data_IF_614520834065
#
_entry.id   IF_614520834065
#
_cell.length_a   1.000
_cell.length_b   1.000
_cell.length_c   1.000
_cell.angle_alpha   90.00
_cell.angle_beta   90.00
_cell.angle_gamma   90.00
#
_symmetry.space_group_name_H-M   'P 1'
#
loop_
_entity.id
_entity.type
_entity.pdbx_description
1 polymer ?
#
# COMPACT_ATOMS: atom_id res chain seq x y z
N UNK A 1 13.64 -19.85 -16.79
CA UNK A 1 14.00 -18.75 -17.16
C UNK A 1 13.77 -17.48 -15.43
N UNK A 2 14.75 -16.89 -15.49
CA UNK A 2 14.88 -16.46 -13.85
C UNK A 2 15.37 -15.05 -13.96
N UNK A 3 13.79 -13.92 -13.77
CA UNK A 3 13.88 -12.57 -13.49
C UNK A 3 15.04 -12.00 -12.78
N UNK A 4 15.66 -11.25 -12.66
CA UNK A 4 16.44 -10.16 -11.69
C UNK A 4 16.23 -8.89 -11.92
N UNK A 5 16.63 -8.08 -11.41
CA UNK A 5 17.09 -6.32 -11.04
C UNK A 5 17.96 -6.41 -10.48
N UNK A 6 18.97 -6.18 -10.53
CA UNK A 6 20.53 -6.33 -9.57
C UNK A 6 20.93 -5.16 -9.59
N UNK A 7 20.83 -3.90 -10.62
CA UNK A 7 20.83 -2.26 -10.31
C UNK A 7 19.38 -1.85 -9.97
N UNK A 8 19.21 -1.15 -8.40
CA UNK A 8 18.13 -0.27 -7.83
C UNK A 8 18.18 0.89 -7.57
N UNK A 9 17.54 1.79 -7.24
CA UNK A 9 17.82 2.87 -6.85
C UNK A 9 17.78 2.57 -5.65
N UNK A 10 17.86 3.50 -4.91
CA UNK A 10 18.56 4.15 -3.24
C UNK A 10 17.68 4.52 -2.77
N UNK A 11 15.87 4.70 -3.25
CA UNK A 11 15.12 5.17 -2.26
C UNK A 11 14.16 4.04 -1.46
N UNK A 12 13.73 4.31 -0.33
CA UNK A 12 13.26 3.39 0.44
C UNK A 12 11.36 3.47 -0.24
N UNK A 13 10.84 2.27 0.39
CA UNK A 13 9.35 2.47 -0.27
C UNK A 13 8.88 1.98 1.14
N UNK A 14 7.66 2.83 1.46
CA UNK A 14 6.69 2.86 2.67
C UNK A 14 4.99 2.44 2.29
N UNK A 15 5.22 1.20 2.86
CA UNK A 15 3.89 0.91 2.33
C UNK A 15 2.56 0.74 3.58
N UNK A 16 1.73 1.66 2.95
CA UNK A 16 0.50 2.11 4.12
C UNK A 16 -0.90 1.24 3.45
N UNK A 17 -1.27 -0.14 4.19
CA UNK A 17 -1.75 -1.07 4.04
C UNK A 17 -2.98 -0.80 5.16
N UNK A 18 -4.02 -1.75 4.48
CA UNK A 18 -4.93 -1.99 5.49
C UNK A 18 -6.65 -2.24 4.74
N UNK A 19 -7.68 -2.74 5.52
CA UNK A 19 -9.14 -2.73 5.07
C UNK A 19 -9.06 -1.70 4.53
N UNK A 20 -10.57 -1.61 3.48
CA UNK A 20 -11.06 -0.42 3.20
C UNK A 20 -11.48 -0.12 4.45
N UNK A 21 -11.89 1.37 4.61
CA UNK A 21 -12.46 2.20 5.35
C UNK A 21 -12.04 2.00 6.99
N UNK A 22 -9.97 1.04 6.69
CA UNK A 22 -9.35 1.13 8.15
C UNK A 22 -8.77 2.82 8.15
N UNK A 23 -8.88 3.67 7.37
CA UNK A 23 -8.67 5.06 8.25
C UNK A 23 -7.12 5.48 7.78
N UNK A 24 -6.51 4.82 6.65
CA UNK A 24 -5.33 4.74 5.85
C UNK A 24 -4.81 5.93 5.22
N UNK A 25 -5.98 7.23 4.78
CA UNK A 25 -5.59 8.17 4.31
C UNK A 25 -5.77 9.38 5.88
N UNK A 26 -6.14 8.79 6.94
CA UNK A 26 -5.37 9.72 8.17
C UNK A 26 -3.53 9.90 8.40
N UNK A 27 -3.72 8.17 8.26
CA UNK A 27 -2.08 7.51 8.33
C UNK A 27 -1.54 8.13 7.52
N UNK A 28 -1.87 8.33 6.00
CA UNK A 28 -0.86 8.65 4.83
C UNK A 28 -0.77 10.38 4.84
N UNK A 29 -1.80 11.11 5.30
CA UNK A 29 -1.34 12.55 5.57
C UNK A 29 -0.36 12.80 7.11
N UNK A 30 -0.54 12.09 7.95
CA UNK A 30 0.73 11.65 9.05
C UNK A 30 1.57 11.56 8.88
N UNK A 31 1.89 10.54 7.60
CA UNK A 31 3.63 10.34 7.21
C UNK A 31 3.98 11.28 6.16
N UNK A 32 3.31 12.41 5.67
CA UNK A 32 4.04 13.32 5.11
C UNK A 32 4.53 14.61 5.63
N UNK A 33 4.38 14.77 6.74
CA UNK A 33 5.29 15.48 7.58
C UNK A 33 6.82 15.45 7.66
N UNK A 34 7.18 14.12 8.07
CA UNK A 34 8.56 13.64 7.81
C UNK A 34 9.45 13.81 6.60
N UNK A 35 10.61 14.16 7.42
CA UNK A 35 11.88 14.37 6.28
C UNK A 35 11.68 13.17 5.16
N UNK A 36 12.39 13.95 3.94
CA UNK A 36 12.23 12.81 2.99
C UNK A 36 11.28 11.93 2.35
N UNK A 37 10.25 12.25 3.08
CA UNK A 37 8.63 11.63 2.48
C UNK A 37 8.50 12.74 1.16
N UNK A 38 8.37 11.67 0.59
CA UNK A 38 7.40 12.18 -0.53
C UNK A 38 6.27 11.90 -1.04
N UNK A 39 5.60 12.71 -2.01
CA UNK A 39 3.76 12.44 -2.02
C UNK A 39 3.07 11.31 -2.30
N UNK A 40 2.18 10.63 -1.21
CA UNK A 40 2.19 9.43 -1.15
C UNK A 40 0.93 9.36 -2.33
N UNK A 41 0.68 8.19 -3.37
CA UNK A 41 -0.09 7.93 -3.99
C UNK A 41 -0.66 6.67 -4.08
N UNK A 42 -1.88 6.28 -5.26
CA UNK A 42 -2.60 4.59 -5.13
C UNK A 42 -1.97 4.79 -5.99
N UNK A 43 -1.17 3.37 -6.34
CA UNK A 43 -0.85 2.55 -7.48
C UNK A 43 -1.41 1.13 -7.74
N UNK A 44 -2.34 0.32 -8.35
CA UNK A 44 -3.04 -0.61 -8.78
C UNK A 44 -2.04 -2.14 -8.73
N UNK A 45 -0.85 -1.28 -9.25
CA UNK A 45 0.19 -2.65 -9.59
C UNK A 45 0.43 -3.42 -7.88
N UNK A 46 0.99 -1.91 -7.11
CA UNK A 46 1.28 -2.44 -5.58
C UNK A 46 0.10 -2.97 -5.19
N UNK A 47 -1.15 -2.92 -5.57
CA UNK A 47 -2.24 -3.97 -5.03
C UNK A 47 -2.06 -5.12 -5.43
N UNK A 48 -1.91 -5.45 -6.71
CA UNK A 48 -2.57 -6.66 -7.67
C UNK A 48 -1.39 -7.67 -7.51
N UNK A 49 -0.36 -7.19 -7.49
CA UNK A 49 0.66 -8.26 -8.00
C UNK A 49 1.11 -9.07 -6.48
N UNK A 50 1.22 -8.53 -4.92
CA UNK A 50 1.05 -9.20 -3.85
C UNK A 50 -0.38 -9.81 -4.04
N UNK A 51 -1.30 -9.56 -4.27
CA UNK A 51 -2.67 -10.95 -4.20
C UNK A 51 -2.05 -11.89 -4.92
N UNK A 52 -1.83 -10.96 -6.74
CA UNK A 52 -2.02 -12.52 -7.04
C UNK A 52 -0.45 -13.63 -6.76
N UNK A 53 0.53 -13.46 -6.16
CA UNK A 53 1.69 -14.07 -5.33
C UNK A 53 0.96 -14.96 -4.93
N UNK A 54 -0.02 -14.51 -3.72
CA UNK A 54 -0.37 -15.05 -2.11
C UNK A 54 -1.37 -15.98 -3.00
N UNK A 55 -2.19 -15.83 -3.62
CA UNK A 55 -3.44 -16.60 -4.51
C UNK A 55 -2.04 -17.81 -5.47
N UNK A 56 -0.90 -17.77 -5.45
CA UNK A 56 0.57 -18.30 -6.67
C UNK A 56 -0.71 -17.82 -7.91
N UNK A 57 -1.03 -17.60 -8.35
CA UNK A 57 -1.32 -17.02 -9.45
C UNK A 57 0.14 -16.54 -10.00
N UNK A 58 1.18 -16.15 -9.71
CA UNK A 58 2.27 -15.50 -10.52
C UNK A 58 3.41 -16.42 -9.61
N UNK A 59 4.54 -16.73 -10.16
CA UNK A 59 5.71 -17.30 -9.44
C UNK A 59 6.76 -15.98 -8.47
N UNK A 60 7.19 -16.05 -7.53
CA UNK A 60 8.30 -15.87 -6.78
C UNK A 60 9.00 -14.89 -7.49
N UNK A 61 9.68 -15.52 -8.65
CA UNK A 61 10.82 -14.69 -9.40
C UNK A 61 10.32 -13.26 -10.41
N UNK A 62 9.07 -13.61 -10.64
CA UNK A 62 8.00 -12.64 -11.57
C UNK A 62 7.57 -11.63 -10.93
N UNK A 63 7.15 -11.94 -9.56
CA UNK A 63 6.74 -11.21 -8.63
C UNK A 63 7.33 -10.19 -8.07
N UNK A 64 8.74 -10.39 -7.37
CA UNK A 64 9.71 -9.71 -6.88
C UNK A 64 10.31 -8.87 -7.99
N UNK A 65 10.68 -9.41 -9.05
CA UNK A 65 11.40 -8.46 -9.99
C UNK A 65 9.96 -7.52 -10.60
N UNK A 66 8.92 -7.85 -10.29
CA UNK A 66 7.78 -6.51 -11.04
C UNK A 66 7.93 -5.57 -9.64
N UNK A 67 7.78 -6.34 -8.63
CA UNK A 67 8.24 -4.96 -7.41
C UNK A 67 9.18 -4.31 -7.45
N UNK A 68 10.29 -5.18 -8.08
CA UNK A 68 11.85 -3.84 -8.03
C UNK A 68 11.45 -3.24 -9.31
N UNK A 69 11.26 -3.49 -10.42
CA UNK A 69 11.36 -2.33 -11.17
C UNK A 69 10.29 -1.83 -11.42
N UNK A 70 9.01 -2.38 -10.74
CA UNK A 70 7.67 -0.86 -10.83
C UNK A 70 8.29 0.05 -9.65
N UNK A 71 8.92 -0.18 -8.35
CA UNK A 71 9.39 0.55 -7.69
C UNK A 71 10.21 1.54 -7.78
N UNK A 72 11.36 1.13 -8.67
CA UNK A 72 12.44 2.00 -9.35
C UNK A 72 11.70 3.24 -10.39
N UNK A 73 11.19 2.67 -11.18
CA UNK A 73 10.46 3.57 -12.32
C UNK A 73 9.28 4.58 -11.64
N UNK A 74 8.46 4.01 -10.43
CA UNK A 74 7.63 4.62 -9.93
C UNK A 74 8.64 5.72 -8.82
N UNK A 75 9.81 5.94 -8.33
CA UNK A 75 10.82 6.11 -7.79
C UNK A 75 11.55 7.39 -8.52
N UNK A 76 12.06 6.92 -10.00
CA UNK A 76 12.58 8.73 -10.54
C UNK A 76 11.15 9.08 -11.16
N UNK A 77 10.25 8.48 -11.92
CA UNK A 77 9.19 9.20 -12.03
C UNK A 77 8.85 10.53 -11.17
N UNK A 78 8.72 10.08 -9.65
CA UNK A 78 8.27 11.03 -8.24
C UNK A 78 9.59 12.24 -8.78
N UNK A 79 10.55 11.74 -8.55
CA UNK A 79 11.64 12.53 -8.04
C UNK A 79 11.87 13.70 -9.70
N UNK A 80 11.55 13.64 -10.66
CA UNK A 80 11.30 14.55 -11.63
C UNK A 80 9.53 15.03 -12.07
N UNK A 81 8.93 14.39 -11.01
CA UNK A 81 7.33 14.89 -11.05
C UNK A 81 6.55 14.38 -12.15
N UNK A 82 7.14 13.41 -12.77
CA UNK A 82 6.24 12.92 -13.89
C UNK A 82 5.03 11.72 -13.54
N UNK A 83 5.07 11.46 -12.14
CA UNK A 83 4.06 10.18 -11.15
C UNK A 83 3.50 11.10 -10.40
N UNK A 84 3.50 12.94 -10.35
CA UNK A 84 2.64 13.26 -9.04
C UNK A 84 1.50 13.71 -9.82
N UNK A 85 0.19 13.61 -8.95
CA UNK A 85 -0.86 14.04 -9.37
C UNK A 85 -1.56 15.49 -8.96
N UNK A 86 -1.64 16.09 -9.91
CA UNK A 86 -1.81 17.76 -9.61
C UNK A 86 -3.48 18.06 -9.64
N UNK A 87 -4.34 16.81 -9.61
CA UNK A 87 -5.76 17.62 -9.64
C UNK A 87 -5.63 18.02 -8.20
N UNK A 88 -6.60 19.15 -8.40
CA UNK A 88 -6.83 19.74 -7.23
C UNK A 88 -7.73 18.73 -6.10
N UNK A 89 -8.52 18.61 -6.36
CA UNK A 89 -9.89 18.29 -5.46
C UNK A 89 -9.24 16.36 -4.98
N UNK A 90 -8.47 15.76 -5.53
CA UNK A 90 -8.34 14.68 -5.12
C UNK A 90 -7.34 14.54 -4.11
N UNK A 91 -7.41 13.54 -3.34
CA UNK A 91 -6.91 12.91 -1.68
C UNK A 91 -5.46 12.98 -2.23
N UNK A 92 -4.65 12.43 -2.91
CA UNK A 92 -3.81 12.43 -3.52
C UNK A 92 -2.69 13.44 -3.95
N UNK A 93 -3.75 14.35 -3.86
CA UNK A 93 -3.58 15.75 -5.11
C UNK A 93 -1.97 16.00 -4.14
N UNK A 94 -0.88 16.58 -4.96
CA UNK A 94 0.64 17.28 -4.25
C UNK A 94 -0.23 18.91 -3.48
N UNK A 95 -0.90 19.23 -3.97
CA UNK A 95 -1.84 20.64 -3.34
C UNK A 95 -2.14 19.96 -1.61
N UNK A 96 -2.20 19.17 -1.46
CA UNK A 96 -2.57 18.45 0.35
C UNK A 96 -0.86 18.48 0.96
N UNK A 97 0.15 18.37 -0.40
CA UNK A 97 1.33 18.19 0.46
C UNK A 97 1.85 19.27 0.80
N UNK A 98 2.57 19.36 2.19
CA UNK A 98 3.50 20.12 2.71
C UNK A 98 4.69 20.82 1.97
N UNK A 99 5.16 20.38 0.78
CA UNK A 99 6.48 20.63 0.28
C UNK A 99 5.78 20.98 -1.39
N UNK A 100 4.80 21.25 -1.84
CA UNK A 100 3.75 21.24 -2.95
C UNK A 100 4.42 21.89 -3.98
N UNK A 101 5.01 23.47 -3.74
CA UNK A 101 6.26 24.27 -4.19
C UNK A 101 7.09 23.11 -4.88
N UNK A 102 7.89 22.61 -3.84
CA UNK A 102 9.09 21.88 -4.32
C UNK A 102 8.94 20.93 -5.88
N UNK A 103 7.64 20.36 -5.76
CA UNK A 103 7.12 19.18 -6.82
C UNK A 103 6.73 20.41 -8.09
N UNK A 104 6.14 21.51 -8.09
CA UNK A 104 6.09 22.48 -9.40
C UNK A 104 7.63 23.12 -9.62
N UNK A 105 8.64 23.23 -9.00
CA UNK A 105 9.91 23.27 -9.62
C UNK A 105 10.67 21.90 -10.15
N UNK A 106 10.49 20.94 -9.88
CA UNK A 106 11.09 19.96 -10.43
C UNK A 106 10.90 19.39 -11.67
N UNK A 107 9.37 20.13 -12.34
CA UNK A 107 9.02 20.30 -13.34
C UNK A 107 9.99 20.72 -14.60
N UNK A 108 10.56 21.92 -13.61
CA UNK A 108 11.83 22.35 -14.64
C UNK A 108 13.42 21.81 -14.60
N UNK A 109 13.62 20.98 -13.81
CA UNK A 109 14.66 19.94 -13.66
C UNK A 109 15.21 19.49 -14.13
N UNK A 110 16.53 19.13 -14.39
CA UNK A 110 16.87 18.00 -15.15
C UNK A 110 16.58 16.60 -15.39
N UNK A 111 16.59 15.89 -16.17
CA UNK A 111 16.02 14.50 -15.61
C UNK A 111 17.57 13.30 -16.04
N UNK A 112 17.58 12.15 -16.06
CA UNK A 112 18.41 11.65 -16.02
C UNK A 112 19.56 11.16 -15.40
N UNK A 113 21.11 11.63 -15.41
CA UNK A 113 21.67 11.27 -14.46
C UNK A 113 21.67 12.34 -13.04
N UNK A 114 21.32 13.52 -13.35
CA UNK A 114 20.99 14.66 -12.18
C UNK A 114 19.44 13.90 -11.16
N UNK A 115 18.90 13.40 -11.56
CA UNK A 115 17.81 12.76 -11.16
C UNK A 115 18.18 11.77 -10.30
N UNK A 116 19.22 10.50 -10.75
CA UNK A 116 19.56 9.31 -9.93
C UNK A 116 20.72 9.93 -8.95
N UNK A 117 21.03 11.37 -9.22
CA UNK A 117 22.18 11.89 -7.97
C UNK A 117 21.52 12.48 -7.04
N UNK A 118 19.94 12.87 -6.96
CA UNK A 118 19.02 13.39 -6.42
C UNK A 118 18.82 12.51 -5.48
N UNK A 119 17.82 11.48 -6.46
CA UNK A 119 17.53 9.99 -5.32
C UNK A 119 18.65 9.96 -4.20
N UNK A 120 19.43 9.35 -4.90
CA UNK A 120 20.74 9.06 -4.19
C UNK A 120 21.14 9.70 -2.93
N UNK A 121 21.22 11.05 -3.20
CA UNK A 121 21.54 12.18 -2.15
C UNK A 121 20.18 11.95 -0.63
N UNK A 122 19.04 12.33 -1.38
CA UNK A 122 18.06 12.86 -0.41
C UNK A 122 17.47 11.21 0.01
N UNK A 123 17.88 10.54 -0.06
CA UNK A 123 17.36 9.01 -0.01
C UNK A 123 16.05 9.18 0.31
N UNK A 124 14.83 9.36 -0.29
CA UNK A 124 13.49 9.48 -0.93
C UNK A 124 12.80 8.11 -0.24
N UNK A 125 11.77 8.40 0.31
CA UNK A 125 10.80 7.69 0.93
C UNK A 125 10.05 8.17 -0.10
N UNK A 126 9.08 6.32 -0.88
CA UNK A 126 8.20 6.57 -1.31
C UNK A 126 7.11 6.07 -0.41
N UNK A 127 5.94 6.46 -0.06
CA UNK A 127 4.65 6.24 0.06
C UNK A 127 4.03 5.81 -0.74
N UNK A 128 3.33 4.48 -0.64
CA UNK A 128 2.29 4.04 -1.76
C UNK A 128 1.03 3.65 -0.76
N UNK A 129 -0.42 3.84 -0.53
CA UNK A 129 -1.55 3.23 0.20
C UNK A 129 -1.42 1.91 -0.67
N UNK A 130 -1.87 1.00 -0.22
CA UNK A 130 -2.43 -0.35 -0.62
C UNK A 130 -3.48 -0.95 0.28
N UNK A 131 -4.46 -1.79 -0.11
CA UNK A 131 -5.93 -2.44 0.18
C UNK A 131 -5.18 -4.12 0.20
N UNK A 132 -4.88 -4.26 1.69
CA UNK A 132 -4.94 -5.99 1.83
C UNK A 132 -3.75 -6.78 0.63
N UNK A 133 -2.68 -5.83 0.52
CA UNK A 133 -1.86 -6.83 -0.17
C UNK A 133 -0.64 -6.90 0.48
N UNK A 134 -0.48 -6.84 2.05
CA UNK A 134 0.50 -7.37 2.71
C UNK A 134 -0.38 -7.95 3.87
N UNK A 135 -1.55 -8.83 3.37
CA UNK A 135 -2.42 -9.90 4.34
C UNK A 135 -2.12 -10.97 4.43
N UNK A 136 -1.36 -11.94 3.38
CA UNK A 136 -1.02 -12.90 3.25
C UNK A 136 0.13 -13.50 2.97
N UNK A 137 0.88 -12.27 2.72
CA UNK A 137 2.12 -12.53 1.75
C UNK A 137 3.19 -11.43 2.14
N UNK A 138 4.76 -11.83 1.98
CA UNK A 138 5.60 -10.82 2.66
C UNK A 138 6.18 -10.20 1.26
N UNK A 139 5.27 -10.38 0.18
CA UNK A 139 6.41 -9.92 -1.16
C UNK A 139 7.50 -8.49 -0.80
N UNK A 140 6.72 -7.57 -0.13
CA UNK A 140 7.35 -5.89 -0.19
C UNK A 140 8.61 -6.18 0.21
N UNK A 141 8.73 -6.89 1.39
CA UNK A 141 9.81 -6.97 2.36
C UNK A 141 10.97 -8.17 1.67
N UNK A 142 10.38 -9.15 0.98
CA UNK A 142 10.90 -10.16 0.41
C UNK A 142 11.87 -9.34 -1.57
N UNK A 143 11.06 -8.80 -1.62
CA UNK A 143 11.62 -7.98 -2.82
C UNK A 143 12.68 -6.98 -3.11
N UNK A 144 12.33 -5.92 -1.74
CA UNK A 144 13.22 -5.03 -1.39
C UNK A 144 14.19 -4.94 -0.11
N UNK A 145 13.66 -5.60 0.77
CA UNK A 145 14.30 -6.28 1.97
C UNK A 145 14.80 -4.88 2.55
N UNK A 146 15.84 -4.75 4.05
CA UNK A 146 15.91 -3.34 4.32
C UNK A 146 15.40 -1.70 4.25
N UNK A 147 15.18 -2.06 2.46
CA UNK A 147 14.30 -0.69 1.73
C UNK A 147 13.45 -0.91 1.95
N UNK A 148 12.16 -1.55 2.40
CA UNK A 148 10.99 -1.58 2.57
C UNK A 148 10.62 -1.64 4.54
N UNK A 149 9.99 -0.82 4.41
CA UNK A 149 8.94 -0.68 5.86
C UNK A 149 7.30 -0.70 5.60
N UNK A 150 6.37 -1.30 6.45
CA UNK A 150 5.08 -1.31 6.04
C UNK A 150 4.54 -1.03 7.45
N UNK A 151 3.41 -0.37 7.22
CA UNK A 151 2.48 0.08 8.12
C UNK A 151 1.14 -0.13 8.01
N UNK A 152 0.53 -0.96 8.97
CA UNK A 152 -1.11 -2.22 8.72
C UNK A 152 -1.80 -0.66 9.62
N UNK A 153 -3.07 -0.08 8.96
CA UNK A 153 -3.71 0.82 9.53
C UNK A 153 -5.05 -0.62 9.68
N UNK A 154 -5.54 -0.49 10.66
CA UNK A 154 -6.43 -1.29 11.77
C UNK A 154 -7.17 -0.36 12.14
N UNK A 155 -8.76 -0.97 12.48
CA UNK A 155 -10.06 -0.11 13.16
C UNK A 155 -10.96 -1.07 13.54
N UNK A 156 -11.10 -0.63 14.05
CA UNK A 156 -12.16 -2.04 15.08
C UNK A 156 -13.36 -2.57 14.20
N UNK A 157 -13.52 -3.89 13.83
CA UNK A 157 -14.12 -4.47 12.90
C UNK A 157 -15.74 -3.71 12.57
N UNK A 158 -16.59 -3.45 13.30
CA UNK A 158 -17.68 -3.05 13.92
C UNK A 158 -17.96 -1.77 13.09
N UNK A 159 -16.72 -0.78 12.91
CA UNK A 159 -16.87 0.51 12.04
C UNK A 159 -16.37 0.11 10.61
N UNK A 160 -16.00 -1.25 10.52
CA UNK A 160 -15.20 -1.62 9.13
C UNK A 160 -16.92 -2.05 7.59
N UNK A 161 -17.69 -2.81 8.80
CA UNK A 161 -18.36 -3.96 8.12
C UNK A 161 -19.81 -3.10 7.43
N UNK A 162 -19.90 -1.86 7.57
CA UNK A 162 -20.93 -0.93 7.29
C UNK A 162 -20.22 -0.32 5.73
N UNK A 163 -18.98 -0.42 5.83
CA UNK A 163 -18.09 0.58 4.83
C UNK A 163 -18.16 -0.44 3.88
N UNK A 164 -17.92 -1.53 4.48
CA UNK A 164 -17.43 -2.76 3.01
C UNK A 164 -18.86 -3.45 2.86
N UNK A 165 -19.90 -3.34 3.28
CA UNK A 165 -21.17 -3.76 2.58
C UNK A 165 -21.58 -2.99 1.75
N UNK A 166 -21.62 -1.54 1.74
CA UNK A 166 -21.86 -0.66 1.25
C UNK A 166 -21.09 -0.64 -0.23
N UNK A 167 -19.63 -0.95 0.03
CA UNK A 167 -18.65 -1.47 -1.08
C UNK A 167 -18.78 -2.57 -2.36
N UNK A 168 -19.07 -3.83 -1.32
CA UNK A 168 -19.42 -4.81 -1.79
C UNK A 168 -20.70 -4.68 -3.06
N UNK A 169 -22.01 -4.12 -2.49
CA UNK A 169 -22.98 -3.94 -3.14
C UNK A 169 -22.93 -3.34 -4.53
N UNK A 170 -21.81 -2.15 -4.71
CA UNK A 170 -21.38 -1.45 -5.79
C UNK A 170 -19.92 -1.93 -6.49
N UNK A 171 -19.37 -2.48 -5.84
CA UNK A 171 -18.09 -2.89 -6.89
C UNK A 171 -18.38 -3.80 -8.02
N UNK A 172 -19.43 -4.54 -8.12
CA UNK A 172 -19.73 -5.61 -9.03
C UNK A 172 -20.28 -4.50 -10.50
N UNK A 173 -20.96 -2.82 -9.93
CA UNK A 173 -21.63 -2.47 -10.90
C UNK A 173 -21.04 -1.57 -11.56
N UNK A 174 -19.86 -1.02 -11.06
CA UNK A 174 -18.93 0.00 -11.70
C UNK A 174 -17.56 -0.03 -12.34
N UNK A 175 -17.36 0.41 -13.57
CA UNK A 175 -16.76 -0.09 -14.47
C UNK A 175 -15.07 0.45 -13.84
N UNK A 176 -14.98 1.18 -12.93
CA UNK A 176 -14.17 2.09 -12.76
C UNK A 176 -13.64 1.30 -11.06
N UNK A 177 -14.55 0.28 -10.84
CA UNK A 177 -13.98 -0.54 -9.86
C UNK A 177 -12.61 -1.50 -10.59
N UNK A 178 -11.73 -1.82 -9.57
CA UNK A 178 -9.90 -2.11 -10.04
C UNK A 178 -9.91 -2.66 -8.90
N UNK A 179 -10.62 -3.97 -8.42
CA UNK A 179 -10.66 -5.22 -7.50
C UNK A 179 -10.08 -6.30 -8.59
N UNK A 180 -9.13 -6.59 -8.23
CA UNK A 180 -9.42 -8.16 -8.73
C UNK A 180 -9.94 -9.50 -8.64
N UNK A 181 -10.63 -9.81 -9.43
CA UNK A 181 -11.95 -10.59 -9.73
C UNK A 181 -11.57 -11.85 -10.11
N UNK A 182 -12.22 -13.25 -9.71
CA UNK A 182 -12.56 -14.26 -10.26
C UNK A 182 -13.40 -14.74 -10.78
N UNK A 183 -13.66 -15.66 -11.79
CA UNK A 183 -15.02 -15.93 -12.66
C UNK A 183 -15.29 -17.01 -11.93
N UNK A 184 -16.17 -17.19 -11.25
CA UNK A 184 -16.58 -18.72 -10.66
C UNK A 184 -18.00 -18.75 -11.33
N UNK A 185 -18.07 -19.77 -12.47
CA UNK A 185 -19.20 -20.28 -12.41
C UNK A 185 -19.83 -19.29 -13.43
N UNK A 186 -19.22 -18.54 -14.32
CA UNK A 186 -19.83 -17.51 -14.70
C UNK A 186 -20.28 -15.82 -14.23
N UNK A 187 -19.64 -15.85 -13.03
CA UNK A 187 -20.12 -15.17 -12.09
C UNK A 187 -18.69 -13.94 -11.82
N UNK A 188 -18.53 -13.16 -11.83
CA UNK A 188 -17.70 -12.39 -11.67
C UNK A 188 -17.75 -11.95 -10.01
N UNK A 189 -16.95 -13.01 -9.05
CA UNK A 189 -16.79 -12.57 -7.43
C UNK A 189 -14.78 -11.71 -7.14
N UNK A 190 -15.25 -11.09 -5.88
CA UNK A 190 -13.50 -10.14 -5.37
C UNK A 190 -12.90 -11.52 -5.38
N UNK A 191 -11.82 -11.10 -5.34
CA UNK A 191 -10.50 -12.19 -5.12
C UNK A 191 -10.43 -12.63 -3.54
N UNK A 192 -10.83 -11.29 -2.74
CA UNK A 192 -10.59 -12.02 -1.27
C UNK A 192 -11.51 -12.93 -1.10
N UNK A 193 -12.78 -13.12 -1.96
CA UNK A 193 -13.42 -14.62 -1.91
C UNK A 193 -13.18 -16.26 -2.30
N UNK A 194 -11.66 -15.89 -2.90
CA UNK A 194 -11.30 -17.05 -3.02
C UNK A 194 -11.37 -18.08 -1.89
N UNK A 195 -11.40 -19.54 -2.19
CA UNK A 195 -11.87 -20.35 -1.06
C UNK A 195 -13.02 -20.66 -0.49
N UNK A 196 -13.77 -19.31 -0.72
CA UNK A 196 -15.28 -20.01 0.14
C UNK A 196 -16.35 -19.33 -1.22
N UNK A 197 -16.46 -19.43 -2.77
CA UNK A 197 -17.02 -18.80 -3.16
C UNK A 197 -18.38 -19.33 -3.35
N UNK A 198 -18.42 -20.48 -3.31
CA UNK A 198 -19.91 -20.66 -3.17
C UNK A 198 -20.56 -20.38 -2.03
N UNK A 199 -20.41 -20.24 -0.93
CA UNK A 199 -20.89 -19.50 -0.01
C UNK A 199 -20.85 -17.89 0.01
N UNK A 200 -20.18 -17.33 -0.61
CA UNK A 200 -19.94 -16.12 -0.70
C UNK A 200 -21.36 -15.93 -2.20
N UNK A 201 -21.90 -16.29 -2.85
CA UNK A 201 -22.86 -16.26 -4.13
C UNK A 201 -24.09 -16.10 -3.08
N UNK A 202 -24.20 -17.40 -2.31
CA UNK A 202 -25.38 -17.26 -1.55
C UNK A 202 -25.67 -16.43 -0.25
N UNK A 203 -24.53 -16.06 0.34
CA UNK A 203 -24.43 -14.94 1.46
C UNK A 203 -24.98 -13.37 0.43
N UNK A 204 -25.73 -12.64 1.70
CA UNK A 204 -25.98 -11.09 2.12
C UNK A 204 -24.48 -9.93 1.85
N UNK A 205 -24.84 -9.19 0.95
CA UNK A 205 -23.44 -7.81 1.39
C UNK A 205 -23.07 -7.66 2.65
N UNK A 206 -23.80 -7.76 4.17
CA UNK A 206 -22.90 -7.71 5.66
C UNK A 206 -22.82 -9.14 5.71
N UNK A 207 -23.09 -10.46 5.93
CA UNK A 207 -22.57 -11.44 5.71
C UNK A 207 -21.42 -11.73 5.11
N UNK A 208 -21.05 -11.30 3.65
CA UNK A 208 -20.16 -11.18 2.62
C UNK A 208 -18.99 -10.50 3.78
N UNK A 209 -19.39 -9.31 3.86
CA UNK A 209 -18.21 -8.56 4.64
C UNK A 209 -17.96 -8.98 5.74
N UNK A 210 -18.79 -9.40 6.39
CA UNK A 210 -18.20 -10.31 8.71
C UNK A 210 -17.40 -11.04 7.51
N UNK A 211 -17.75 -11.94 7.22
CA UNK A 211 -16.65 -13.19 6.98
C UNK A 211 -14.92 -12.97 6.20
N UNK A 212 -15.20 -12.05 5.01
CA UNK A 212 -14.25 -11.68 3.83
C UNK A 212 -13.43 -10.59 5.40
N UNK A 213 -13.82 -9.97 6.11
CA UNK A 213 -12.95 -9.31 7.19
C UNK A 213 -12.65 -10.20 8.56
N UNK A 214 -13.12 -10.80 8.67
CA UNK A 214 -12.85 -12.21 9.90
C UNK A 214 -11.64 -12.88 8.92
N UNK A 215 -11.38 -13.43 7.81
CA UNK A 215 -10.77 -14.11 7.26
C UNK A 215 -9.12 -13.20 6.84
N UNK A 216 -9.69 -12.30 6.44
CA UNK A 216 -8.33 -11.11 6.39
C UNK A 216 -7.74 -10.35 7.38
N UNK A 217 -8.68 -10.37 8.22
CA UNK A 217 -8.26 -10.51 9.75
C UNK A 217 -7.48 -11.48 10.58
N UNK A 218 -7.58 -12.29 10.16
CA UNK A 218 -7.12 -13.85 10.98
C UNK A 218 -5.53 -14.02 10.13
N UNK A 219 -5.55 -13.55 8.38
CA UNK A 219 -4.39 -13.79 7.78
C UNK A 219 -3.45 -12.97 8.02
N UNK A 220 -3.53 -11.72 8.39
CA UNK A 220 -2.97 -10.78 8.28
C UNK A 220 -2.20 -10.43 9.81
N UNK A 221 -3.08 -10.84 11.29
CA UNK A 221 -2.30 -11.33 12.50
C UNK A 221 -1.30 -12.17 12.27
N UNK A 222 -1.14 -14.14 11.32
CA UNK A 222 -0.50 -14.57 11.12
C UNK A 222 0.37 -14.04 10.55
N UNK A 223 0.42 -13.30 9.11
CA UNK A 223 1.38 -13.15 8.80
C UNK A 223 2.75 -11.71 9.03
N UNK A 224 2.15 -11.06 9.78
CA UNK A 224 2.60 -9.49 10.53
C UNK A 224 3.53 -10.41 11.96
N UNK A 225 3.27 -11.28 12.12
CA UNK A 225 4.36 -12.32 13.02
C UNK A 225 5.02 -13.14 12.52
N UNK A 226 4.87 -13.45 11.48
CA UNK A 226 6.01 -14.11 10.21
C UNK A 226 6.58 -13.12 10.15
N UNK A 227 6.64 -12.01 9.44
CA UNK A 227 7.08 -10.72 8.99
C UNK A 227 8.43 -10.35 9.56
N UNK A 228 7.62 -9.82 11.15
CA UNK A 228 8.13 -9.12 12.22
C UNK A 228 9.47 -10.11 12.67
N UNK A 229 9.25 -11.53 12.64
CA UNK A 229 9.99 -12.67 12.84
C UNK A 229 11.16 -12.97 11.34
N UNK A 230 10.78 -12.83 10.85
CA UNK A 230 11.79 -13.05 9.15
C UNK A 230 12.98 -11.47 8.74
N UNK A 231 11.94 -10.26 9.01
CA UNK A 231 12.62 -9.13 8.82
C UNK A 231 13.08 -8.66 10.21
N UNK A 232 13.04 -8.61 10.90
CA UNK A 232 12.85 -7.54 12.51
C UNK A 232 11.45 -7.48 12.57
N UNK A 233 11.57 -6.74 13.94
CA UNK A 233 10.33 -6.23 14.17
C UNK A 233 10.24 -4.36 14.06
N UNK A 234 11.28 -4.05 13.72
CA UNK A 234 11.30 -2.52 12.69
C UNK A 234 10.84 -2.63 10.79
N UNK A 235 10.30 -3.95 10.65
CA UNK A 235 9.08 -3.94 9.54
C UNK A 235 8.00 -3.48 9.40
N UNK A 236 7.74 -4.17 10.28
CA UNK A 236 5.78 -4.02 10.34
C UNK A 236 5.60 -2.92 11.70
N UNK A 237 4.81 -1.70 11.26
CA UNK A 237 4.13 -0.99 12.43
C UNK A 237 2.47 -1.48 12.21
N UNK A 238 1.96 -1.41 13.21
CA UNK A 238 0.26 -1.47 13.61
C UNK A 238 0.08 -0.52 13.96
N UNK A 239 -0.68 0.40 13.46
CA UNK A 239 -1.73 2.01 13.85
C UNK A 239 -2.98 1.44 14.05
N UNK A 240 -3.73 1.20 15.23
CA UNK A 240 -4.88 1.79 15.30
C UNK A 240 -5.56 3.18 14.92
N UNK A 241 -6.40 2.84 14.11
CA UNK A 241 -7.11 4.34 13.38
C UNK A 241 -7.79 5.12 14.62
N UNK A 242 -8.10 4.57 15.94
CA UNK A 242 -8.91 4.98 16.69
C UNK A 242 -7.59 5.77 17.87
N UNK A 243 -6.11 5.59 17.24
CA UNK A 243 -4.82 6.10 18.45
C UNK A 243 -4.33 6.91 17.10
N UNK A 244 -4.64 6.89 16.02
CA UNK A 244 -3.80 8.04 15.14
C UNK A 244 -4.99 8.85 15.50
N UNK A 245 -6.39 9.44 15.73
CA UNK A 245 -7.17 10.40 15.94
C UNK A 245 -7.25 10.61 17.17
N UNK A 246 -7.40 9.65 18.20
CA UNK A 246 -7.61 10.36 19.57
C UNK A 246 -6.21 10.55 20.38
N UNK A 247 -5.05 10.00 19.55
CA UNK A 247 -3.32 9.65 20.08
C UNK A 247 -2.03 10.31 19.11
N UNK A 248 -2.63 11.25 18.45
CA UNK A 248 -1.74 11.73 17.14
C UNK A 248 -0.72 11.98 17.35
N UNK A 249 -0.27 12.53 19.04
CA UNK A 249 1.01 13.01 18.82
C UNK A 249 1.94 11.60 19.40
N UNK A 250 1.21 10.67 20.31
CA UNK A 250 1.64 9.27 20.28
C UNK A 250 2.09 8.64 18.97
N UNK A 251 1.18 8.68 18.29
CA UNK A 251 1.40 8.03 16.99
C UNK A 251 2.59 8.78 16.03
N UNK A 252 2.59 9.77 15.76
CA UNK A 252 3.67 10.61 15.63
C UNK A 252 4.93 10.41 16.06
N UNK A 253 5.17 10.23 17.16
CA UNK A 253 6.48 9.60 17.84
C UNK A 253 6.83 8.37 17.33
N UNK A 254 5.76 7.95 17.60
CA UNK A 254 5.67 5.94 17.11
C UNK A 254 6.60 5.90 15.66
N UNK A 255 5.81 6.68 14.92
CA UNK A 255 6.14 6.36 13.48
C UNK A 255 7.38 7.50 13.43
N UNK A 256 7.80 8.25 13.99
CA UNK A 256 9.76 9.08 14.01
C UNK A 256 10.55 8.13 14.14
N UNK A 257 10.41 7.13 15.04
CA UNK A 257 11.01 6.16 15.94
C UNK A 257 11.27 4.85 14.55
N UNK A 258 10.16 4.66 14.00
CA UNK A 258 9.85 3.45 13.27
C UNK A 258 10.61 3.77 11.65
N UNK A 259 10.28 4.94 11.44
CA UNK A 259 10.80 5.65 9.57
C UNK A 259 12.13 6.10 9.78
N UNK A 260 12.63 6.05 11.39
CA UNK A 260 14.13 6.72 11.43
C UNK A 260 13.69 8.11 11.00
N UNK A 261 13.24 9.33 11.26
CA UNK A 261 12.73 10.25 10.50
C UNK A 261 12.45 11.50 11.54
N UNK A 262 12.87 12.59 11.33
CA UNK A 262 12.48 13.74 11.99
C UNK A 262 11.22 14.84 11.25
N UNK A 263 10.50 15.80 12.15
CA UNK A 263 9.75 16.24 11.27
C UNK A 263 9.96 17.43 10.83
#
# INVERSE_FOLDING_TARGET
MKLSKKNQLSSELLIIDGLWGSGKSVVTELVSIFDSMECWSIDQAFDHIPRLFGVKAINQDAATSLIQYLFDSLTYRTCISRSINFRFQDQTSVFNHPKKYDYLLRVFEKDGNAALEKISRNKMIIPIATHMSSFDNDLFLRALGGRCKIIICTRHPLFVVEHWSNYIGRCQLDPRDTALKIDFNGEDIPLFAHGWEEEYLKANDIERSIKSISLLVDSYKVNIKKMKKEYGNNSVLEIPFEDAVMRTENVVSLMSTFLNRNI
#
